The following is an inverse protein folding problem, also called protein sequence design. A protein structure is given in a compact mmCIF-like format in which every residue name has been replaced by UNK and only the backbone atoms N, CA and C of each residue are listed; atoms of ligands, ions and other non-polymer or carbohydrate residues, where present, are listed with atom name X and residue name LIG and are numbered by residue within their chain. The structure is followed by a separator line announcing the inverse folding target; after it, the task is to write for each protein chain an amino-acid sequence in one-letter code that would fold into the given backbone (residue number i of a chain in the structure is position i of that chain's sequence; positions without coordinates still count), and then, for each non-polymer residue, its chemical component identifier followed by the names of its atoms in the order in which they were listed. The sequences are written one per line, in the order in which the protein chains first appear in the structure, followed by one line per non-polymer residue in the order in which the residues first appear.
data_IF_482136062465
#
_entry.id   IF_482136062465
#
_cell.length_a   1.000
_cell.length_b   1.000
_cell.length_c   1.000
_cell.angle_alpha   90.00
_cell.angle_beta   90.00
_cell.angle_gamma   90.00
#
_symmetry.space_group_name_H-M   'P 1'
#
loop_
_entity.id
_entity.type
_entity.pdbx_description
1 polymer ?
#
# COMPACT_ATOMS: atom_id res chain seq x y z
N UNK A 1 -9.56 -8.89 20.20
CA UNK A 1 -8.92 -7.86 20.90
C UNK A 1 -7.80 -6.77 19.88
N UNK A 2 -8.25 -5.54 19.76
CA UNK A 2 -8.49 -4.64 19.25
C UNK A 2 -7.08 -3.79 20.32
N UNK A 3 -5.78 -4.45 19.92
CA UNK A 3 -4.67 -3.87 21.13
C UNK A 3 -4.51 -2.32 20.99
N UNK A 4 -4.97 -1.48 22.11
CA UNK A 4 -4.67 0.23 22.12
C UNK A 4 -3.36 0.50 21.99
N UNK A 5 -2.65 0.85 21.11
CA UNK A 5 -1.43 2.03 20.83
C UNK A 5 -0.56 1.80 22.45
N UNK A 6 0.89 1.47 22.20
CA UNK A 6 1.27 1.67 23.67
C UNK A 6 1.82 3.21 24.11
N UNK A 7 1.56 3.65 24.85
CA UNK A 7 1.60 5.29 24.95
C UNK A 7 3.56 5.49 25.69
N UNK A 8 4.44 5.82 24.43
CA UNK A 8 5.41 5.23 24.50
C UNK A 8 6.46 6.84 25.04
N UNK A 9 5.88 7.71 25.28
CA UNK A 9 6.23 9.29 25.81
C UNK A 9 5.50 9.68 27.38
N UNK A 10 5.34 8.53 28.16
CA UNK A 10 4.47 8.06 29.56
C UNK A 10 5.90 8.24 30.42
N UNK A 11 5.71 9.37 31.51
CA UNK A 11 6.51 9.21 32.44
C UNK A 11 6.62 8.32 33.26
N UNK A 12 5.37 7.69 33.84
CA UNK A 12 5.07 7.04 35.26
C UNK A 12 4.93 5.69 34.52
N UNK A 13 4.95 4.91 33.30
CA UNK A 13 5.49 3.54 32.85
C UNK A 13 5.31 3.50 31.15
N UNK A 14 6.85 3.27 30.76
CA UNK A 14 7.28 3.12 29.95
C UNK A 14 7.39 1.30 29.23
N UNK A 15 6.42 1.17 28.55
CA UNK A 15 6.61 -0.71 28.37
C UNK A 15 7.92 -0.90 27.37
N UNK A 16 8.28 -2.39 27.85
CA UNK A 16 9.81 -2.37 27.13
C UNK A 16 9.59 -2.94 25.52
N UNK A 17 8.41 -2.41 24.85
CA UNK A 17 8.69 -2.40 23.56
C UNK A 17 8.69 -1.16 22.83
N UNK A 18 8.33 0.19 23.86
CA UNK A 18 8.30 1.67 23.80
C UNK A 18 10.15 1.59 23.96
N UNK A 19 10.75 2.89 22.16
CA UNK A 19 11.96 3.16 22.34
C UNK A 19 11.46 4.62 21.88
N UNK A 20 11.38 5.34 22.98
CA UNK A 20 10.88 7.06 22.03
C UNK A 20 12.06 7.96 21.79
N UNK A 21 12.13 8.50 21.19
CA UNK A 21 13.19 9.12 20.41
C UNK A 21 13.46 10.47 21.39
N UNK A 22 13.93 11.01 22.38
CA UNK A 22 14.08 12.29 22.52
C UNK A 22 14.47 13.42 21.91
N UNK A 23 13.74 14.69 22.59
CA UNK A 23 14.21 15.79 21.62
C UNK A 23 14.98 16.49 22.16
N UNK A 24 16.21 16.46 21.63
CA UNK A 24 17.48 17.80 22.01
C UNK A 24 17.07 19.10 22.32
N UNK A 25 17.37 19.73 23.58
CA UNK A 25 16.96 20.88 23.95
C UNK A 25 16.93 22.24 22.98
N UNK A 26 18.60 21.61 22.11
CA UNK A 26 18.64 22.65 20.79
C UNK A 26 17.90 22.08 19.40
N UNK A 27 16.94 21.25 19.27
CA UNK A 27 16.41 21.59 18.45
C UNK A 27 15.38 22.33 17.73
N UNK A 28 15.47 22.94 16.69
CA UNK A 28 15.35 23.90 16.23
C UNK A 28 13.76 23.92 16.20
N UNK A 29 12.98 22.94 15.74
CA UNK A 29 11.66 22.76 14.88
C UNK A 29 10.55 22.09 16.31
N UNK A 30 11.18 21.05 17.37
CA UNK A 30 10.53 19.74 18.13
C UNK A 30 10.70 20.36 19.45
N UNK A 31 11.98 21.32 19.68
CA UNK A 31 12.53 21.87 20.92
C UNK A 31 10.56 22.24 21.90
N UNK A 32 9.76 23.38 21.14
CA UNK A 32 9.37 24.25 21.51
C UNK A 32 7.74 23.42 21.68
N UNK A 33 7.75 22.47 20.93
CA UNK A 33 6.59 21.49 20.15
C UNK A 33 6.62 20.12 21.65
N UNK A 34 7.40 19.18 21.96
CA UNK A 34 7.48 18.55 22.73
C UNK A 34 9.00 17.75 22.87
N UNK A 35 9.17 17.28 24.36
CA UNK A 35 10.62 16.71 24.81
C UNK A 35 10.44 15.11 23.59
N UNK A 36 9.49 14.79 23.71
CA UNK A 36 9.51 12.84 23.44
C UNK A 36 8.32 13.23 22.03
N UNK A 37 9.39 12.10 20.58
CA UNK A 37 8.04 11.69 20.01
C UNK A 37 8.43 10.02 20.12
N UNK A 38 6.98 9.39 20.32
CA UNK A 38 6.51 8.12 20.58
C UNK A 38 6.75 7.71 19.36
N UNK A 39 7.80 6.25 20.25
CA UNK A 39 8.74 5.23 19.26
C UNK A 39 8.08 4.02 19.57
N UNK A 40 7.82 2.84 18.91
CA UNK A 40 6.96 1.64 19.30
C UNK A 40 7.99 0.64 18.73
N UNK A 41 8.89 -0.23 19.14
CA UNK A 41 9.60 -1.12 18.48
C UNK A 41 8.98 -2.20 17.41
N UNK A 42 9.29 -2.26 16.71
CA UNK A 42 8.40 -3.50 15.65
C UNK A 42 8.12 -4.84 16.23
N UNK A 43 7.03 -5.22 15.83
CA UNK A 43 6.68 -6.57 16.51
C UNK A 43 8.07 -7.73 15.91
N UNK A 44 7.95 -8.69 16.86
CA UNK A 44 9.43 -9.50 16.90
C UNK A 44 8.47 -10.69 16.30
N UNK A 45 9.61 -11.48 15.41
CA UNK A 45 9.44 -12.72 15.07
C UNK A 45 10.27 -14.19 16.34
N UNK A 46 9.87 -15.11 16.17
CA UNK A 46 10.55 -16.06 16.94
C UNK A 46 11.31 -16.62 15.27
N UNK A 47 12.43 -17.08 15.95
CA UNK A 47 13.28 -18.09 15.09
C UNK A 47 12.87 -19.15 14.39
N UNK A 48 13.11 -19.74 13.25
CA UNK A 48 12.61 -21.01 12.97
C UNK A 48 12.95 -22.09 14.38
N UNK A 49 12.19 -22.63 14.57
CA UNK A 49 11.95 -24.04 15.47
C UNK A 49 12.73 -23.38 17.02
N UNK A 50 11.81 -22.00 17.51
CA UNK A 50 11.95 -20.97 18.66
C UNK A 50 13.19 -20.99 19.12
N UNK A 51 14.36 -21.13 18.32
CA UNK A 51 15.29 -21.23 18.69
C UNK A 51 16.22 -19.61 19.20
N UNK A 52 16.88 -19.75 20.64
CA UNK A 52 17.78 -18.77 20.79
C UNK A 52 18.51 -17.66 19.82
N UNK A 53 18.42 -16.57 20.34
CA UNK A 53 19.42 -15.85 18.99
C UNK A 53 18.97 -14.12 19.11
N UNK A 54 19.88 -13.92 18.24
CA UNK A 54 19.36 -12.15 18.34
C UNK A 54 18.03 -11.57 17.85
N UNK A 55 17.12 -10.49 18.15
CA UNK A 55 15.91 -10.25 18.07
C UNK A 55 15.53 -10.20 16.68
N UNK A 56 14.58 -10.69 16.00
CA UNK A 56 14.42 -10.66 14.57
C UNK A 56 12.94 -9.99 14.22
N UNK A 57 12.45 -9.58 13.39
CA UNK A 57 11.09 -9.10 12.75
C UNK A 57 9.89 -9.60 11.97
N UNK A 58 8.73 -9.24 12.65
CA UNK A 58 7.38 -10.42 11.37
C UNK A 58 7.73 -9.31 10.45
N UNK A 59 7.30 -9.92 9.16
CA UNK A 59 6.85 -9.66 7.55
C UNK A 59 5.62 -9.97 7.87
N UNK A 60 4.42 -9.14 7.85
CA UNK A 60 2.75 -9.10 8.23
C UNK A 60 2.12 -9.24 6.22
N UNK A 61 3.47 -8.82 5.48
CA UNK A 61 2.84 -9.25 3.94
C UNK A 61 3.22 -10.25 3.29
N UNK A 62 3.19 -10.80 2.03
CA UNK A 62 3.79 -11.54 1.65
C UNK A 62 4.70 -10.77 0.42
N UNK A 63 6.14 -11.62 0.73
CA UNK A 63 7.24 -11.04 0.06
C UNK A 63 7.02 -11.06 -1.57
N UNK A 64 6.32 -11.85 -1.87
CA UNK A 64 6.33 -11.95 -3.46
C UNK A 64 5.64 -10.56 -4.04
N UNK A 65 5.34 -9.97 -5.41
CA UNK A 65 5.32 -9.05 -5.97
C UNK A 65 3.82 -9.56 -7.04
N UNK A 66 2.57 -10.07 -5.69
CA UNK A 66 1.96 -10.61 -5.58
C UNK A 66 0.81 -9.86 -5.58
N UNK A 67 0.43 -8.54 -5.76
CA UNK A 67 -0.69 -7.90 -5.10
C UNK A 67 -1.27 -7.44 -3.89
N UNK A 68 -0.61 -8.28 -3.17
CA UNK A 68 -1.39 -8.28 -1.44
C UNK A 68 -1.58 -7.09 -1.13
N UNK A 69 -0.82 -6.25 -1.63
CA UNK A 69 -1.36 -4.69 -1.32
C UNK A 69 -2.87 -3.99 -1.58
N UNK A 70 -2.96 -5.11 -2.81
CA UNK A 70 -4.73 -5.15 -3.27
C UNK A 70 -5.93 -6.14 -2.78
N UNK A 71 -5.47 -7.22 -2.79
CA UNK A 71 -6.20 -8.48 -2.51
C UNK A 71 -6.42 -9.15 -0.81
N UNK A 72 -5.21 -8.24 -0.21
CA UNK A 72 -4.60 -8.81 1.17
C UNK A 72 -3.50 -10.16 1.29
N UNK A 73 -2.94 -10.07 2.39
CA UNK A 73 -2.07 -11.05 2.82
C UNK A 73 -2.30 -12.10 3.30
N UNK A 74 -3.88 -12.53 3.64
CA UNK A 74 -4.87 -13.43 4.91
C UNK A 74 -5.73 -13.67 3.69
N UNK A 75 -6.59 -14.82 4.15
CA UNK A 75 -7.47 -15.47 2.95
C UNK A 75 -8.88 -14.61 3.60
N UNK A 76 -8.87 -13.97 5.05
CA UNK A 76 -9.70 -13.40 5.25
C UNK A 76 -9.89 -11.83 5.05
N UNK A 77 -8.72 -11.23 4.75
CA UNK A 77 -8.61 -9.82 4.43
C UNK A 77 -9.18 -10.12 2.84
N UNK A 78 -8.90 -11.09 2.13
CA UNK A 78 -8.91 -11.52 0.50
C UNK A 78 -10.78 -11.37 0.61
N UNK A 79 -11.28 -12.26 1.56
CA UNK A 79 -12.54 -12.83 1.03
C UNK A 79 -13.28 -11.25 1.66
N UNK A 80 -12.64 -10.56 2.57
CA UNK A 80 -13.82 -9.14 2.88
C UNK A 80 -13.20 -8.39 1.78
N UNK A 81 -12.77 -8.73 0.93
CA UNK A 81 -12.52 -7.76 -0.47
C UNK A 81 -13.33 -8.16 -1.43
N UNK A 82 -13.74 -9.31 -1.68
CA UNK A 82 -14.58 -9.83 -2.68
C UNK A 82 -16.10 -9.74 -2.84
N UNK A 83 -17.05 -9.71 -4.09
CA UNK A 83 -17.97 -9.33 -3.93
C UNK A 83 -18.55 -10.88 -4.27
N UNK A 84 -18.36 -11.42 -4.59
CA UNK A 84 -18.60 -13.07 -5.00
C UNK A 84 -19.27 -13.14 -5.57
N UNK A 85 -19.36 -12.43 -6.64
CA UNK A 85 -20.15 -11.85 -8.23
C UNK A 85 -19.08 -12.19 -9.11
N UNK A 86 -19.42 -12.61 -10.19
CA UNK A 86 -18.95 -12.56 -11.52
C UNK A 86 -17.46 -12.43 -11.05
N UNK A 87 -16.87 -13.13 -10.42
CA UNK A 87 -14.96 -12.74 -9.77
C UNK A 87 -14.81 -11.30 -9.16
N UNK A 88 -15.86 -10.40 -9.28
CA UNK A 88 -15.05 -8.84 -8.85
C UNK A 88 -15.33 -8.85 -7.17
N UNK A 89 -14.60 -8.02 -7.48
CA UNK A 89 -14.24 -6.96 -5.81
C UNK A 89 -15.20 -6.27 -5.29
N UNK A 90 -15.51 -6.04 -4.25
CA UNK A 90 -16.30 -4.93 -3.71
C UNK A 90 -15.78 -3.79 -3.87
N UNK A 91 -16.99 -3.09 -4.30
CA UNK A 91 -17.11 -1.41 -5.13
C UNK A 91 -18.18 -0.44 -4.22
N UNK A 92 -18.09 0.76 -3.97
CA UNK A 92 -18.83 1.52 -4.02
C UNK A 92 -19.07 2.28 -4.86
N UNK A 93 -20.61 2.47 -4.99
CA UNK A 93 -21.08 3.47 -5.97
C UNK A 93 -21.57 4.95 -5.36
N UNK A 94 -20.25 5.85 -5.78
CA UNK A 94 -20.65 7.39 -5.33
C UNK A 94 -21.48 7.93 -6.05
N UNK A 95 -22.50 8.96 -5.60
CA UNK A 95 -23.01 9.82 -6.12
C UNK A 95 -22.80 10.19 -7.18
N UNK A 96 -21.49 11.32 -7.29
CA UNK A 96 -20.70 11.67 -8.20
C UNK A 96 -19.68 11.25 -9.15
N UNK A 97 -19.11 9.62 -8.96
CA UNK A 97 -18.25 8.85 -9.69
C UNK A 97 -18.70 7.42 -9.82
N UNK A 98 -17.95 7.05 -10.50
CA UNK A 98 -18.07 5.52 -10.66
C UNK A 98 -17.26 4.85 -9.71
N UNK A 99 -17.75 3.87 -9.12
CA UNK A 99 -16.66 2.74 -8.29
C UNK A 99 -15.30 3.07 -7.65
N UNK A 100 -15.53 3.59 -6.19
CA UNK A 100 -14.52 3.73 -5.53
C UNK A 100 -14.16 2.20 -4.78
N UNK A 101 -12.94 2.16 -3.93
CA UNK A 101 -12.73 1.37 -2.87
C UNK A 101 -14.09 1.20 -1.86
N UNK A 102 -14.61 -0.05 -1.55
CA UNK A 102 -15.14 -0.28 -0.61
C UNK A 102 -14.95 -0.05 0.75
N UNK A 103 -15.69 1.17 2.07
CA UNK A 103 -15.72 1.15 3.06
C UNK A 103 -15.54 0.19 3.85
N UNK A 104 -14.77 1.06 5.29
CA UNK A 104 -14.41 0.28 6.72
C UNK A 104 -14.83 0.96 7.97
N UNK A 105 -14.93 0.28 8.79
CA UNK A 105 -15.16 1.04 10.38
C UNK A 105 -13.07 0.82 11.13
N UNK A 106 -12.89 0.89 10.49
CA UNK A 106 -11.13 0.77 10.87
C UNK A 106 -10.80 2.25 11.03
N UNK A 107 -10.04 2.42 12.75
CA UNK A 107 -9.75 3.67 13.34
C UNK A 107 -8.23 4.41 12.33
N UNK A 108 -8.05 3.51 11.23
CA UNK A 108 -6.60 4.07 10.15
C UNK A 108 -7.15 5.47 9.44
N UNK A 109 -7.66 5.87 9.42
CA UNK A 109 -8.04 7.51 8.86
C UNK A 109 -8.27 8.10 9.63
N UNK A 110 -8.37 9.52 9.57
CA UNK A 110 -8.57 10.42 10.48
C UNK A 110 -10.25 10.94 10.01
N UNK A 111 -11.29 9.78 10.51
CA UNK A 111 -12.36 10.16 10.25
C UNK A 111 -13.37 11.62 10.98
N UNK A 112 -12.64 12.68 11.01
CA UNK A 112 -13.51 13.75 11.52
C UNK A 112 -14.45 14.21 11.29
N UNK A 113 -15.15 13.51 10.31
CA UNK A 113 -16.71 13.76 9.74
C UNK A 113 -17.63 12.64 9.58
N UNK A 114 -18.69 12.29 9.93
CA UNK A 114 -19.62 11.54 10.66
C UNK A 114 -19.91 10.81 9.15
N UNK A 115 -19.36 11.72 8.03
CA UNK A 115 -19.87 10.78 6.23
C UNK A 115 -18.51 10.53 5.73
N UNK A 116 -17.37 10.77 6.26
CA UNK A 116 -16.31 9.92 5.42
C UNK A 116 -15.38 9.06 6.08
N UNK A 117 -15.78 7.75 5.41
CA UNK A 117 -15.35 6.62 6.36
C UNK A 117 -13.57 6.25 5.37
N UNK A 118 -13.15 5.36 6.24
CA UNK A 118 -11.70 5.10 5.83
C UNK A 118 -11.76 4.27 4.36
N UNK A 119 -11.11 3.35 3.73
CA UNK A 119 -11.43 2.97 2.55
C UNK A 119 -10.89 1.66 2.73
N UNK A 120 -10.84 0.53 2.10
CA UNK A 120 -10.61 -1.13 2.73
C UNK A 120 -9.95 -1.32 1.20
N UNK A 121 -8.98 -2.09 1.32
CA UNK A 121 -7.86 -2.64 0.41
C UNK A 121 -7.02 -3.75 0.76
N UNK A 122 -6.19 -4.03 0.00
CA UNK A 122 -5.15 -5.20 0.65
C UNK A 122 -4.58 -4.65 1.89
N UNK A 123 -3.89 -3.48 1.94
CA UNK A 123 -3.15 -3.18 2.86
C UNK A 123 -3.55 -2.34 4.11
N UNK A 124 -3.15 -2.24 5.20
CA UNK A 124 -3.55 -1.63 6.39
C UNK A 124 -3.54 0.30 5.67
N UNK A 125 -2.28 0.18 5.28
CA UNK A 125 -1.45 2.12 4.62
C UNK A 125 -2.60 2.77 3.60
N UNK A 126 -3.77 2.04 3.47
CA UNK A 126 -4.18 2.36 1.86
C UNK A 126 -4.76 3.77 2.18
N UNK A 127 -4.96 4.05 3.28
CA UNK A 127 -5.90 5.53 3.31
C UNK A 127 -4.24 6.66 3.86
N UNK A 128 -2.96 5.83 3.87
CA UNK A 128 -2.20 7.06 4.30
C UNK A 128 -1.89 8.11 3.40
N UNK A 129 -1.79 8.12 2.04
CA UNK A 129 -1.94 9.04 1.30
C UNK A 129 -3.11 8.77 0.18
N UNK A 130 -3.79 10.61 -0.08
CA UNK A 130 -4.47 10.18 -1.25
C UNK A 130 -4.00 9.63 -2.29
N UNK A 131 -2.63 10.02 -2.77
CA UNK A 131 -2.24 9.21 -4.27
C UNK A 131 -2.35 7.59 -3.82
N UNK A 132 -2.07 7.54 -2.72
CA UNK A 132 -2.29 6.04 -2.61
C UNK A 132 -3.33 5.42 -2.67
N UNK A 133 -4.57 6.19 -2.30
CA UNK A 133 -5.73 5.69 -2.00
C UNK A 133 -6.11 5.71 -3.35
N UNK A 134 -5.97 6.32 -4.66
CA UNK A 134 -6.12 6.85 -6.04
C UNK A 134 -5.46 5.53 -6.35
N UNK A 135 -4.43 5.40 -6.67
CA UNK A 135 -3.71 3.70 -7.05
C UNK A 135 -4.60 2.50 -6.83
N UNK A 136 -4.77 2.24 -5.30
CA UNK A 136 -5.84 0.95 -5.07
C UNK A 136 -6.91 1.17 -5.88
N UNK A 137 -7.96 2.41 -5.66
CA UNK A 137 -9.00 2.69 -6.83
C UNK A 137 -8.43 1.65 -8.05
N UNK A 138 -7.64 2.52 -8.94
CA UNK A 138 -7.06 1.49 -10.07
C UNK A 138 -7.18 0.70 -10.27
N UNK A 139 -6.48 0.11 -9.60
CA UNK A 139 -6.62 -1.55 -9.55
C UNK A 139 -7.60 -1.95 -9.46
N UNK A 140 -8.78 -1.47 -8.86
CA UNK A 140 -9.62 -2.42 -8.38
C UNK A 140 -10.76 -2.39 -8.89
N UNK A 141 -10.43 -1.14 -10.29
CA UNK A 141 -11.33 -0.94 -11.31
C UNK A 141 -10.66 -1.59 -12.43
N UNK A 142 -9.28 -2.09 -12.65
CA UNK A 142 -8.77 -2.71 -13.73
C UNK A 142 -9.08 -4.37 -13.49
N UNK A 143 -8.87 -4.60 -12.73
CA UNK A 143 -9.39 -6.17 -11.89
C UNK A 143 -10.75 -5.93 -12.40
N UNK A 144 -11.71 -5.19 -11.61
CA UNK A 144 -13.26 -5.48 -12.38
C UNK A 144 -13.71 -5.39 -13.67
N UNK A 145 -13.00 -4.55 -14.42
CA UNK A 145 -12.79 -4.66 -15.66
C UNK A 145 -12.59 -6.02 -16.81
N UNK A 146 -11.14 -6.40 -16.21
CA UNK A 146 -10.70 -7.82 -16.29
C UNK A 146 -11.70 -9.14 -15.95
N UNK A 147 -11.91 -9.30 -14.92
CA UNK A 147 -13.09 -9.77 -14.41
C UNK A 147 -14.34 -10.11 -15.26
N UNK A 148 -15.00 -8.99 -16.12
CA UNK A 148 -15.89 -8.65 -17.12
C UNK A 148 -15.96 -9.07 -18.07
N UNK A 149 -14.06 -8.92 -18.85
CA UNK A 149 -14.33 -9.18 -20.44
C UNK A 149 -13.72 -10.69 -20.39
N UNK A 150 -13.17 -11.50 -19.16
CA UNK A 150 -12.95 -12.72 -19.23
C UNK A 150 -14.13 -13.42 -19.20
N UNK A 151 -15.18 -13.08 -18.48
CA UNK A 151 -16.75 -13.21 -18.63
C UNK A 151 -17.47 -13.79 -19.89
N UNK A 152 -17.53 -12.34 -20.31
CA UNK A 152 -17.81 -12.13 -22.05
C UNK A 152 -17.40 -13.49 -22.60
N UNK A 153 -15.84 -13.81 -22.81
CA UNK A 153 -15.24 -14.46 -23.21
C UNK A 153 -15.18 -16.19 -22.92
N UNK A 154 -15.50 -15.88 -21.89
CA UNK A 154 -15.41 -17.54 -21.19
C UNK A 154 -16.91 -17.37 -20.01
N UNK A 155 -17.97 -18.03 -21.06
CA UNK A 155 -19.38 -18.00 -20.34
C UNK A 155 -19.33 -18.51 -19.24
N UNK A 156 -18.87 -19.81 -19.25
CA UNK A 156 -19.29 -21.16 -18.20
C UNK A 156 -18.02 -20.68 -16.89
N UNK A 157 -17.53 -19.71 -17.01
CA UNK A 157 -16.54 -19.84 -15.69
C UNK A 157 -16.96 -19.32 -14.37
N UNK A 158 -17.26 -19.88 -13.48
CA UNK A 158 -17.45 -19.48 -12.11
C UNK A 158 -17.13 -18.04 -11.58
N UNK A 159 -17.55 -17.62 -10.32
CA UNK A 159 -16.84 -16.69 -9.26
C UNK A 159 -15.30 -16.94 -8.73
N UNK A 160 -15.11 -17.97 -8.80
CA UNK A 160 -13.50 -18.57 -8.39
C UNK A 160 -12.64 -18.22 -9.53
N UNK A 161 -12.76 -18.81 -10.97
CA UNK A 161 -11.64 -19.54 -11.46
C UNK A 161 -11.79 -17.38 -12.29
N UNK A 162 -12.92 -16.49 -12.40
CA UNK A 162 -12.84 -14.98 -13.00
C UNK A 162 -11.88 -14.49 -11.99
N UNK A 163 -12.03 -14.80 -10.45
CA UNK A 163 -11.49 -14.08 -9.85
C UNK A 163 -9.73 -13.75 -9.33
N UNK A 164 -9.58 -15.58 -9.77
CA UNK A 164 -8.30 -15.79 -9.75
C UNK A 164 -7.66 -15.85 -10.70
N UNK A 165 -7.97 -15.80 -12.22
CA UNK A 165 -7.58 -15.06 -13.19
C UNK A 165 -7.48 -13.31 -13.29
N UNK A 166 -8.27 -13.24 -13.07
CA UNK A 166 -8.52 -11.46 -13.19
C UNK A 166 -6.81 -11.34 -11.84
N UNK A 167 -6.91 -11.84 -10.80
CA UNK A 167 -5.69 -11.67 -9.86
C UNK A 167 -4.48 -11.90 -10.95
N UNK A 168 -4.47 -13.25 -11.66
CA UNK A 168 -3.18 -13.26 -12.12
C UNK A 168 -3.04 -12.47 -13.12
N UNK A 169 -3.92 -12.13 -13.64
CA UNK A 169 -3.38 -11.07 -14.51
C UNK A 169 -2.65 -9.61 -13.94
N UNK A 170 -3.47 -8.58 -12.90
CA UNK A 170 -3.10 -8.02 -12.49
C UNK A 170 -1.68 -8.05 -11.94
N UNK A 171 -1.48 -9.09 -11.40
CA UNK A 171 -0.29 -9.96 -10.77
C UNK A 171 1.06 -9.59 -11.64
N UNK A 172 0.74 -9.91 -12.63
CA UNK A 172 1.13 -10.14 -13.70
C UNK A 172 1.95 -8.35 -14.59
N UNK A 173 0.82 -7.77 -14.71
CA UNK A 173 0.79 -6.38 -14.80
C UNK A 173 1.33 -5.38 -13.96
N UNK A 174 1.45 -5.63 -12.47
CA UNK A 174 2.44 -5.21 -11.59
C UNK A 174 3.68 -5.64 -11.42
N UNK A 175 4.02 -6.93 -12.00
CA UNK A 175 5.32 -7.13 -12.07
C UNK A 175 5.95 -6.55 -13.23
N UNK A 176 5.71 -6.73 -14.25
CA UNK A 176 5.62 -5.93 -15.58
C UNK A 176 6.34 -4.33 -15.61
N UNK A 177 5.22 -3.73 -14.80
CA UNK A 177 5.72 -2.46 -14.35
C UNK A 177 7.01 -2.25 -13.60
N UNK A 178 6.89 -3.44 -12.82
CA UNK A 178 7.97 -2.76 -11.34
C UNK A 178 9.15 -3.33 -12.43
N UNK A 179 9.13 -4.11 -13.01
CA UNK A 179 10.96 -4.60 -13.61
C UNK A 179 10.86 -3.89 -14.83
N UNK A 180 10.13 -3.56 -15.91
CA UNK A 180 10.32 -2.91 -17.01
C UNK A 180 10.55 -1.79 -17.28
N UNK A 181 9.70 -1.07 -16.22
CA UNK A 181 9.75 0.50 -15.99
C UNK A 181 10.06 1.17 -14.61
N UNK A 182 9.76 1.04 -13.71
CA UNK A 182 10.18 1.62 -12.21
C UNK A 182 11.45 1.07 -11.61
N UNK A 183 12.20 0.08 -11.94
CA UNK A 183 13.22 -0.64 -11.22
C UNK A 183 14.33 -0.06 -12.10
N UNK A 184 14.33 -0.13 -13.64
CA UNK A 184 15.53 0.56 -14.31
C UNK A 184 15.55 1.85 -13.85
N UNK A 185 14.98 3.05 -13.71
CA UNK A 185 15.34 4.67 -13.48
C UNK A 185 15.66 4.15 -11.97
N UNK A 186 15.22 3.24 -10.91
CA UNK A 186 15.84 3.22 -9.42
C UNK A 186 17.22 3.04 -9.62
N UNK A 187 17.59 2.09 -10.18
CA UNK A 187 18.85 1.01 -10.15
C UNK A 187 19.61 1.52 -11.18
N UNK A 188 19.17 2.09 -12.15
CA UNK A 188 20.00 1.69 -13.80
C UNK A 188 20.10 0.40 -14.31
N UNK A 189 20.02 0.41 -15.84
CA UNK A 189 19.84 -0.65 -16.46
C UNK A 189 21.21 -1.64 -16.81
N UNK A 190 22.23 -0.82 -16.39
CA UNK A 190 23.35 -1.97 -16.03
C UNK A 190 23.63 -2.70 -15.42
N UNK A 191 22.83 -2.09 -14.04
CA UNK A 191 23.31 -3.21 -12.61
C UNK A 191 22.20 -4.22 -13.10
N UNK A 192 20.64 -3.54 -13.25
CA UNK A 192 19.80 -4.79 -13.78
C UNK A 192 20.73 -6.03 -14.52
N UNK A 193 21.50 -5.96 -15.70
CA UNK A 193 22.17 -6.52 -16.53
C UNK A 193 23.31 -7.24 -15.61
N UNK A 194 24.04 -6.80 -14.72
CA UNK A 194 25.29 -7.51 -14.28
C UNK A 194 24.18 -8.51 -13.18
N UNK A 195 23.28 -8.01 -12.95
CA UNK A 195 22.69 -9.30 -11.59
C UNK A 195 21.40 -10.60 -12.39
N UNK A 196 21.35 -10.30 -13.95
CA UNK A 196 20.47 -11.05 -14.86
C UNK A 196 18.95 -10.98 -14.62
N UNK A 197 18.84 -9.81 -14.03
CA UNK A 197 17.30 -9.08 -14.29
C UNK A 197 17.05 -8.30 -15.60
N UNK A 198 17.38 -9.17 -16.38
CA UNK A 198 16.79 -8.72 -17.45
C UNK A 198 15.56 -9.30 -17.97
N UNK A 199 14.76 -8.51 -18.25
CA UNK A 199 13.13 -8.79 -18.92
C UNK A 199 13.40 -8.80 -20.45
N UNK A 200 12.62 -10.02 -20.97
CA UNK A 200 12.65 -10.44 -22.31
C UNK A 200 11.41 -9.75 -22.78
N UNK A 201 11.96 -9.52 -24.15
CA UNK A 201 11.02 -8.00 -25.23
C UNK A 201 9.64 -9.39 -25.44
N UNK A 202 9.69 -10.60 -25.60
CA UNK A 202 8.34 -11.57 -25.58
C UNK A 202 9.08 -12.69 -25.22
N UNK A 203 7.90 -13.61 -25.51
CA UNK A 203 8.43 -14.63 -24.33
C UNK A 203 8.42 -14.98 -22.54
N UNK A 204 8.05 -16.27 -22.32
CA UNK A 204 8.44 -17.06 -21.20
C UNK A 204 9.58 -16.64 -20.68
N UNK A 205 10.03 -16.35 -18.81
CA UNK A 205 10.89 -16.56 -18.19
C UNK A 205 10.93 -18.04 -17.75
N UNK A 206 12.09 -18.79 -17.67
CA UNK A 206 11.96 -20.43 -17.62
C UNK A 206 12.54 -20.71 -15.87
N UNK A 207 13.72 -19.43 -15.48
CA UNK A 207 14.74 -19.64 -15.00
C UNK A 207 14.23 -19.35 -13.24
N UNK A 208 12.99 -20.03 -13.20
CA UNK A 208 12.59 -20.09 -11.54
C UNK A 208 12.97 -21.30 -11.07
N UNK A 209 13.91 -20.97 -9.58
CA UNK A 209 14.86 -22.03 -8.62
C UNK A 209 14.23 -21.67 -7.48
N UNK A 210 13.65 -22.96 -6.91
CA UNK A 210 13.06 -23.54 -6.16
C UNK A 210 14.06 -23.13 -4.43
N UNK A 211 15.20 -23.14 -5.16
CA UNK A 211 16.01 -23.03 -4.06
C UNK A 211 16.64 -21.61 -3.91
N UNK A 212 15.86 -20.62 -4.49
CA UNK A 212 16.42 -19.15 -4.09
C UNK A 212 15.31 -18.88 -3.12
N UNK A 213 15.69 -18.02 -1.61
CA UNK A 213 14.87 -17.74 -0.76
C UNK A 213 14.42 -16.20 -1.49
N UNK A 214 12.90 -16.38 -1.15
CA UNK A 214 12.32 -15.24 -2.13
C UNK A 214 11.59 -14.14 -0.76
N UNK A 215 12.27 -14.42 0.51
CA UNK A 215 11.99 -13.59 1.61
C UNK A 215 12.49 -12.14 1.59
N UNK A 216 11.93 -11.20 2.45
CA UNK A 216 11.98 -9.79 2.36
C UNK A 216 13.36 -9.63 3.27
N UNK A 217 13.98 -8.90 2.97
CA UNK A 217 15.47 -8.77 3.30
C UNK A 217 14.95 -7.57 4.66
N UNK A 218 15.60 -7.81 5.67
CA UNK A 218 15.34 -6.58 6.93
C UNK A 218 15.55 -5.26 6.35
N UNK A 219 17.13 -5.32 6.42
CA UNK A 219 17.78 -4.38 5.53
C UNK A 219 16.83 -3.23 4.41
N UNK A 220 16.52 -4.16 3.48
CA UNK A 220 15.33 -3.35 2.76
C UNK A 220 13.99 -2.99 3.44
N UNK A 221 13.19 -3.23 4.65
CA UNK A 221 12.22 -3.40 4.80
C UNK A 221 12.45 -1.96 5.93
N UNK A 222 13.96 -1.81 6.50
CA UNK A 222 13.77 -0.92 7.62
C UNK A 222 15.07 0.19 7.17
N UNK A 223 15.37 0.42 5.89
CA UNK A 223 16.68 1.54 5.16
C UNK A 223 16.66 1.53 4.15
N UNK A 224 16.76 0.47 3.35
CA UNK A 224 16.87 0.62 1.34
C UNK A 224 15.34 1.50 0.95
N UNK A 225 14.06 0.14 1.73
CA UNK A 225 13.31 0.83 1.14
C UNK A 225 12.60 2.14 1.17
N UNK A 226 13.03 2.99 2.38
CA UNK A 226 12.27 4.04 2.39
C UNK A 226 13.19 5.23 1.66
N UNK A 227 14.02 4.49 0.76
CA UNK A 227 14.37 5.46 -0.38
C UNK A 227 13.22 6.80 -1.03
N UNK A 228 11.97 5.70 -1.05
CA UNK A 228 11.09 6.76 -1.88
C UNK A 228 10.59 7.99 -0.96
N UNK A 229 10.73 7.97 0.47
CA UNK A 229 10.85 9.05 1.35
C UNK A 229 10.90 10.00 0.30
N UNK A 230 12.33 10.66 0.20
CA UNK A 230 12.97 11.45 -0.51
C UNK A 230 12.45 11.78 -1.91
N UNK A 231 11.69 11.01 -2.91
CA UNK A 231 11.27 10.86 -4.03
C UNK A 231 9.87 12.20 -3.63
N UNK A 232 9.51 12.68 -2.55
CA UNK A 232 8.33 13.47 -2.09
C UNK A 232 8.41 14.43 -2.50
N UNK A 233 7.65 15.71 -3.11
CA UNK A 233 7.80 16.88 -2.98
C UNK A 233 7.31 17.34 -1.34
N UNK A 234 8.06 18.86 -1.41
CA UNK A 234 7.18 19.45 -0.11
C UNK A 234 5.63 19.85 0.03
N UNK A 235 4.99 19.93 -1.14
CA UNK A 235 3.55 19.87 -1.50
C UNK A 235 3.43 19.05 -2.42
N UNK A 236 1.49 18.79 -2.23
CA UNK A 236 1.07 18.09 -3.27
C UNK A 236 0.68 18.97 -3.99
N UNK A 237 0.78 18.58 -5.29
CA UNK A 237 -0.24 19.54 -6.24
C UNK A 237 -1.16 19.31 -7.21
N UNK A 238 -2.60 19.37 -7.41
CA UNK A 238 -3.53 18.51 -7.96
C UNK A 238 -4.80 19.55 -8.51
N UNK A 239 -5.08 19.53 -9.65
CA UNK A 239 -5.97 20.27 -10.42
C UNK A 239 -7.22 20.43 -9.84
N UNK A 240 -7.87 21.62 -9.57
CA UNK A 240 -9.38 22.08 -8.85
C UNK A 240 -10.45 22.15 -9.76
N UNK A 241 -10.03 21.86 -11.30
CA UNK A 241 -10.81 21.94 -12.71
C UNK A 241 -10.96 20.56 -13.48
N UNK A 242 -11.76 20.08 -13.89
CA UNK A 242 -11.52 19.02 -14.66
C UNK A 242 -10.85 19.56 -16.12
N UNK A 243 -10.68 20.33 -16.50
CA UNK A 243 -9.81 21.24 -17.49
C UNK A 243 -8.48 21.42 -17.49
N UNK A 244 -7.93 21.26 -15.89
CA UNK A 244 -6.60 21.24 -15.72
C UNK A 244 -5.87 23.10 -15.90
N UNK A 245 -7.02 24.01 -15.11
CA UNK A 245 -6.56 25.02 -15.71
C UNK A 245 -6.09 25.58 -14.50
N UNK A 246 -6.74 25.12 -13.00
CA UNK A 246 -6.44 25.71 -11.89
C UNK A 246 -5.64 25.07 -10.55
N UNK A 247 -4.54 25.11 -10.44
CA UNK A 247 -3.91 24.50 -9.24
C UNK A 247 -3.88 24.60 -8.56
N UNK A 248 -4.18 23.90 -7.21
CA UNK A 248 -4.03 23.87 -5.35
C UNK A 248 -2.52 22.93 -5.09
N UNK A 249 -2.24 23.52 -4.17
CA UNK A 249 -1.37 23.11 -3.34
C UNK A 249 -1.74 22.96 -2.14
N UNK A 250 -1.37 21.23 -1.34
CA UNK A 250 -1.52 21.47 0.11
C UNK A 250 -0.10 20.86 0.79
N UNK A 251 0.40 20.91 2.00
CA UNK A 251 1.03 20.62 2.56
C UNK A 251 0.71 18.91 2.95
N UNK A 252 1.65 18.20 2.70
CA UNK A 252 1.25 16.24 3.16
C UNK A 252 0.54 16.32 4.55
N UNK A 253 1.10 17.26 5.13
CA UNK A 253 0.75 16.81 7.05
C UNK A 253 -1.03 17.32 7.12
N UNK A 254 -1.25 17.95 6.26
CA UNK A 254 -2.96 18.12 5.65
C UNK A 254 -3.62 17.46 5.48
N UNK A 255 -3.16 16.30 4.86
CA UNK A 255 -3.93 15.26 3.82
C UNK A 255 -3.46 13.78 4.12
N UNK A 256 -2.32 13.69 4.85
CA UNK A 256 -2.49 12.24 5.47
C UNK A 256 -3.57 11.79 6.35
N UNK A 257 -4.14 10.76 5.77
CA UNK A 257 -4.86 9.71 6.74
C UNK A 257 -6.33 10.37 6.17
N UNK A 258 -5.92 11.05 5.25
CA UNK A 258 -7.91 12.16 4.75
C UNK A 258 -8.13 11.17 3.91
N UNK A 259 -9.42 10.75 4.34
CA UNK A 259 -10.42 10.30 3.10
C UNK A 259 -10.64 11.42 2.08
N UNK A 260 -11.14 12.40 2.63
CA UNK A 260 -12.11 13.47 2.12
C UNK A 260 -11.77 13.64 0.96
N UNK A 261 -10.54 14.09 0.10
CA UNK A 261 -10.25 14.36 -1.20
C UNK A 261 -11.69 13.38 -1.98
N UNK A 262 -11.67 11.83 -1.96
CA UNK A 262 -12.43 11.13 -2.53
C UNK A 262 -13.89 11.53 -2.10
N UNK A 263 -14.46 11.93 -1.63
CA UNK A 263 -15.62 12.35 -1.32
C UNK A 263 -16.08 13.18 -1.88
N UNK A 264 -15.11 13.84 -2.36
CA UNK A 264 -15.72 15.62 -3.06
C UNK A 264 -14.99 15.20 -4.68
N UNK A 265 -14.57 14.17 -4.95
CA UNK A 265 -15.18 13.37 -6.23
C UNK A 265 -13.80 13.20 -7.03
N UNK A 266 -12.80 13.93 -6.52
CA UNK A 266 -11.62 14.22 -7.82
C UNK A 266 -10.66 13.11 -7.58
N UNK A 267 -11.26 12.11 -8.15
CA UNK A 267 -10.25 11.17 -7.91
C UNK A 267 -9.01 11.27 -9.60
N UNK A 268 -9.49 12.32 -10.45
CA UNK A 268 -8.33 12.36 -11.61
C UNK A 268 -7.60 13.58 -10.88
N UNK A 269 -7.82 14.56 -10.30
CA UNK A 269 -7.34 15.79 -9.98
C UNK A 269 -5.85 15.06 -9.47
N UNK A 270 -5.79 14.06 -8.57
CA UNK A 270 -5.12 13.45 -7.75
C UNK A 270 -3.86 12.92 -8.98
N UNK A 271 -4.41 11.96 -10.05
CA UNK A 271 -3.60 11.22 -11.04
C UNK A 271 -3.36 12.18 -11.93
N UNK A 272 -3.50 13.30 -12.56
CA UNK A 272 -3.31 14.67 -13.53
C UNK A 272 -2.07 14.70 -12.63
N UNK A 273 -0.62 14.67 -13.34
CA UNK A 273 0.68 15.17 -13.41
C UNK A 273 0.49 16.41 -14.71
#
# INVERSE_FOLDING_TARGET
DRSKSLLCCNEKYTHPECYPIEVDEDDTTYSKLTQCLPYVRTATSPRENCSLGPREQVNQATSFLDASNIYGSTVERASRLRAYRNGFLLTQQSSHYNTLLTITNDDTCMSNRSSQRCFLSGGELTNLFPTQTALHTIWLRQHNNIAKQLKVINVDWDDEKLFQESRRIIIAQIQHITYNEFLPIIVGKNKLRQYGIKLQHNDYDSDYDLKVDATALNEYASAVGLFYYSLFSDQMTFYEDNDGNRKAQKSWSTLLNDPGLFYNGKIDIILRF
#
